data_IF_092330259629
#
_entry.id   IF_092330259629
#
_cell.length_a   1.000
_cell.length_b   1.000
_cell.length_c   1.000
_cell.angle_alpha   90.00
_cell.angle_beta   90.00
_cell.angle_gamma   90.00
#
_symmetry.space_group_name_H-M   'P 1'
#
loop_
_entity.id
_entity.type
_entity.pdbx_description
1 polymer ?
#
# COMPACT_ATOMS: atom_id res chain seq x y z
N UNK A 1 3.19 27.44 21.85
CA UNK A 1 3.14 26.91 20.50
C UNK A 1 2.35 25.85 20.14
N UNK A 2 1.35 26.31 19.59
CA UNK A 2 0.43 25.03 18.83
C UNK A 2 1.33 23.73 17.98
N UNK A 3 1.76 22.98 18.60
CA UNK A 3 2.18 21.89 17.68
C UNK A 3 0.99 21.56 16.74
N UNK A 4 1.19 21.50 15.32
CA UNK A 4 0.55 21.31 14.16
C UNK A 4 0.23 19.68 13.90
N UNK A 5 -0.84 19.05 14.27
CA UNK A 5 -0.96 17.73 14.25
C UNK A 5 -0.59 17.26 13.41
N UNK A 6 -0.28 16.00 12.87
CA UNK A 6 0.21 15.27 11.78
C UNK A 6 -0.95 14.19 11.46
N UNK A 7 -1.46 14.60 10.06
CA UNK A 7 -2.50 13.22 9.82
C UNK A 7 -1.66 11.62 8.86
N UNK A 8 -2.01 10.64 10.07
CA UNK A 8 -1.51 9.81 8.83
C UNK A 8 -2.83 8.92 8.27
N UNK A 9 -3.24 8.85 6.86
CA UNK A 9 -4.00 8.11 6.05
C UNK A 9 -3.71 6.83 5.62
N UNK A 10 -4.20 5.83 6.51
CA UNK A 10 -3.86 4.46 5.78
C UNK A 10 -4.91 3.73 4.88
N UNK A 11 -4.24 3.06 3.54
CA UNK A 11 -5.09 3.14 2.48
C UNK A 11 -4.88 1.29 2.57
N UNK A 12 -5.80 0.51 2.13
CA UNK A 12 -5.72 -1.18 2.70
C UNK A 12 -5.83 -1.92 1.11
N UNK A 13 -5.21 -2.95 1.00
CA UNK A 13 -5.01 -3.85 -0.56
C UNK A 13 -6.30 -4.40 -1.13
N UNK A 14 -6.86 -4.66 -2.40
CA UNK A 14 -7.69 -5.38 -3.23
C UNK A 14 -8.11 -6.19 -2.45
N UNK A 15 -9.19 -6.51 -2.56
CA UNK A 15 -10.58 -7.23 -1.54
C UNK A 15 -9.91 -7.25 -0.51
N UNK A 16 -9.34 -6.32 0.68
CA UNK A 16 -9.05 -6.45 2.20
C UNK A 16 -9.62 -5.45 2.83
N UNK A 17 -9.79 -5.07 3.39
CA UNK A 17 -10.14 -3.57 4.42
C UNK A 17 -9.11 -3.09 5.50
N UNK A 18 -9.81 -2.11 6.47
CA UNK A 18 -8.53 -1.59 7.41
C UNK A 18 -8.20 -2.85 8.40
N UNK A 19 -8.74 -3.68 8.53
CA UNK A 19 -8.03 -5.07 8.97
C UNK A 19 -6.84 -5.16 8.53
N UNK A 20 -6.61 -5.01 7.51
CA UNK A 20 -5.23 -5.34 7.10
C UNK A 20 -3.94 -4.89 7.54
N UNK A 21 -4.31 -4.11 8.29
CA UNK A 21 -3.40 -3.35 8.95
C UNK A 21 -3.16 -3.75 10.77
N UNK A 22 -3.97 -4.94 10.82
CA UNK A 22 -3.89 -4.97 12.43
C UNK A 22 -4.12 -4.32 13.56
N UNK A 23 -3.48 -4.01 14.38
CA UNK A 23 -3.43 -3.22 15.94
C UNK A 23 -2.57 -1.84 14.89
N UNK A 24 -1.89 -1.81 13.86
CA UNK A 24 -1.06 -0.22 13.27
C UNK A 24 -1.67 0.72 14.06
N UNK A 25 -2.83 1.50 13.34
CA UNK A 25 -3.80 2.25 13.53
C UNK A 25 -3.64 2.39 14.93
N UNK A 26 -4.30 1.36 15.97
CA UNK A 26 -4.33 2.18 17.44
C UNK A 26 -2.61 2.46 18.10
N UNK A 27 -1.80 1.62 17.65
CA UNK A 27 -0.09 1.63 17.96
C UNK A 27 -0.34 3.16 17.35
N UNK A 28 -0.47 3.53 16.57
CA UNK A 28 -0.11 5.26 16.12
C UNK A 28 -0.79 6.11 16.66
N UNK A 29 -2.24 6.04 17.28
CA UNK A 29 -2.54 6.92 17.87
C UNK A 29 -2.23 6.92 18.86
N UNK A 30 -1.43 5.96 19.95
CA UNK A 30 -0.69 5.97 20.94
C UNK A 30 0.43 7.21 20.68
N UNK A 31 0.70 7.69 19.15
CA UNK A 31 1.71 8.82 19.41
C UNK A 31 1.85 9.83 19.69
N UNK A 32 2.11 10.73 20.22
CA UNK A 32 1.58 12.04 20.48
C UNK A 32 1.66 13.13 19.41
N UNK A 33 0.60 13.80 18.67
CA UNK A 33 0.90 14.56 17.87
C UNK A 33 0.23 13.73 16.05
N UNK A 34 0.04 12.58 16.28
CA UNK A 34 -0.92 11.96 15.03
C UNK A 34 -2.07 11.86 15.27
N UNK A 35 -2.72 12.13 14.19
CA UNK A 35 -4.07 11.88 14.08
C UNK A 35 -4.06 10.74 12.97
N UNK A 36 -4.78 9.62 13.39
CA UNK A 36 -4.76 8.41 12.46
C UNK A 36 -6.53 8.23 11.43
N UNK A 37 -6.01 8.06 10.37
CA UNK A 37 -7.48 7.81 9.24
C UNK A 37 -7.36 6.49 8.67
N UNK A 38 -8.32 5.79 9.21
CA UNK A 38 -8.62 5.22 8.15
C UNK A 38 -10.08 4.66 6.79
N UNK A 39 -10.10 4.27 5.68
CA UNK A 39 -11.44 4.18 5.76
C UNK A 39 -11.38 3.26 5.12
N UNK A 40 -12.85 2.53 4.09
CA UNK A 40 -12.95 1.48 3.42
C UNK A 40 -12.91 2.15 1.91
N UNK A 41 -12.18 1.05 0.56
CA UNK A 41 -12.71 1.37 -0.68
C UNK A 41 -13.88 1.25 -0.70
N UNK A 42 -14.16 2.05 -2.58
CA UNK A 42 -15.43 1.55 -2.46
C UNK A 42 -15.79 0.36 -2.98
N UNK A 43 -17.09 -0.05 -2.33
CA UNK A 43 -17.26 -2.00 -2.60
C UNK A 43 -16.74 -2.80 -1.62
N UNK A 44 -15.60 -2.41 -1.09
CA UNK A 44 -14.63 -3.12 -0.08
C UNK A 44 -15.58 -3.54 1.16
N UNK A 45 -16.29 -2.59 1.71
CA UNK A 45 -17.08 -2.72 2.33
C UNK A 45 -18.52 -3.80 2.54
N UNK A 46 -18.60 -4.58 1.21
CA UNK A 46 -19.27 -5.90 0.75
C UNK A 46 -18.71 -6.96 0.92
N UNK A 47 -18.96 -8.20 1.04
CA UNK A 47 -18.44 -9.72 1.28
C UNK A 47 -17.92 -9.51 -0.37
N UNK A 48 -18.19 -9.19 -1.33
CA UNK A 48 -18.39 -8.99 -2.90
C UNK A 48 -17.43 -7.91 -3.47
N UNK A 49 -16.60 -7.64 -3.56
CA UNK A 49 -16.12 -6.68 -4.69
C UNK A 49 -16.86 -6.68 -5.73
N UNK A 50 -17.94 -6.06 -6.56
CA UNK A 50 -18.29 -6.05 -7.44
C UNK A 50 -18.56 -4.00 -7.92
N UNK A 51 -18.83 -4.20 -9.33
CA UNK A 51 -19.56 -2.87 -9.43
C UNK A 51 -18.88 -1.65 -9.10
N UNK A 52 -17.56 -1.70 -9.22
CA UNK A 52 -16.68 -0.62 -9.10
C UNK A 52 -15.71 -0.63 -10.22
N UNK A 53 -15.20 1.00 -10.33
CA UNK A 53 -14.05 1.40 -11.21
C UNK A 53 -12.81 1.44 -10.19
N UNK A 54 -11.75 1.46 -11.13
CA UNK A 54 -10.46 1.43 -10.38
C UNK A 54 -10.25 3.19 -9.74
N UNK A 55 -11.29 3.85 -10.81
CA UNK A 55 -11.68 5.49 -10.85
C UNK A 55 -12.24 5.88 -9.38
N UNK A 56 -13.25 5.29 -8.86
CA UNK A 56 -14.03 5.10 -7.84
C UNK A 56 -12.83 4.95 -6.36
N UNK A 57 -11.69 3.93 -6.80
CA UNK A 57 -10.92 3.66 -5.25
C UNK A 57 -10.34 5.14 -5.20
N UNK A 58 -9.69 5.38 -6.70
CA UNK A 58 -8.52 6.78 -6.49
C UNK A 58 -9.54 8.24 -6.28
N UNK A 59 -10.52 8.35 -6.91
CA UNK A 59 -11.19 9.44 -6.27
C UNK A 59 -12.04 9.35 -4.59
N UNK A 60 -12.33 8.31 -3.68
CA UNK A 60 -12.34 7.77 -2.50
C UNK A 60 -11.28 8.28 -1.89
N UNK A 61 -10.11 8.13 -2.73
CA UNK A 61 -8.78 8.12 -1.58
C UNK A 61 -8.34 9.95 -1.86
N UNK A 62 -8.44 10.30 -3.18
CA UNK A 62 -7.96 11.96 -3.03
C UNK A 62 -9.33 12.64 -2.07
N UNK A 63 -10.39 11.90 -2.24
CA UNK A 63 -11.20 12.42 -1.17
C UNK A 63 -10.94 12.78 -0.03
N UNK A 64 -10.19 11.39 0.49
CA UNK A 64 -9.98 11.79 2.22
C UNK A 64 -8.77 12.41 2.03
N UNK A 65 -7.60 12.91 1.32
CA UNK A 65 -6.44 14.00 1.74
C UNK A 65 -7.27 15.06 1.52
N UNK A 66 -8.30 15.59 0.47
CA UNK A 66 -9.02 16.77 0.43
C UNK A 66 -9.61 17.03 1.98
N UNK A 67 -10.45 16.40 2.00
CA UNK A 67 -11.13 16.52 3.45
C UNK A 67 -9.98 16.76 4.44
N UNK A 68 -8.49 16.03 4.71
CA UNK A 68 -7.92 16.09 5.62
C UNK A 68 -7.26 17.67 5.57
N UNK A 69 -6.66 18.51 4.15
CA UNK A 69 -6.54 19.80 3.66
C UNK A 69 -7.68 20.27 4.02
N UNK A 70 -8.82 19.83 3.74
CA UNK A 70 -9.92 21.08 4.43
C UNK A 70 -10.02 21.18 5.94
N UNK A 71 -9.67 20.05 6.65
CA UNK A 71 -9.46 20.17 8.13
C UNK A 71 -8.04 20.91 8.71
N UNK A 72 -7.42 21.58 7.94
CA UNK A 72 -6.12 22.05 8.03
C UNK A 72 -4.76 21.61 8.42
N UNK A 73 -5.03 20.29 8.00
CA UNK A 73 -3.63 19.19 8.60
C UNK A 73 -2.64 19.93 6.80
N UNK A 74 -1.53 19.86 7.22
CA UNK A 74 -0.58 20.61 6.16
C UNK A 74 0.85 19.49 6.39
N UNK A 75 0.69 18.52 6.84
CA UNK A 75 1.57 17.08 7.13
C UNK A 75 0.81 16.14 7.16
N UNK A 76 0.45 15.54 5.79
CA UNK A 76 0.06 14.31 5.69
C UNK A 76 1.37 13.22 5.20
N UNK A 77 0.96 11.99 6.72
CA UNK A 77 1.58 11.06 6.10
C UNK A 77 0.63 9.65 5.64
N UNK A 78 1.16 9.04 4.53
CA UNK A 78 0.23 7.86 3.63
C UNK A 78 0.85 6.91 3.90
N UNK A 79 0.48 6.02 4.89
CA UNK A 79 0.70 4.41 4.59
C UNK A 79 -0.44 3.28 3.53
N UNK A 80 0.36 2.61 2.30
CA UNK A 80 -0.20 2.01 1.52
C UNK A 80 0.16 0.76 1.48
N UNK A 81 -1.16 -0.58 1.52
CA UNK A 81 -0.64 -2.02 1.96
C UNK A 81 -0.97 -2.15 0.04
N UNK A 82 -0.32 -3.18 -0.40
CA UNK A 82 -0.80 -3.72 -1.75
C UNK A 82 -1.30 -2.87 -2.82
N UNK A 83 -2.37 -3.05 -3.36
CA UNK A 83 -3.00 -2.55 -4.06
C UNK A 83 -3.02 -0.85 -3.87
N UNK A 84 -3.36 -0.66 -2.26
CA UNK A 84 -2.79 0.59 -1.03
C UNK A 84 -2.19 1.27 -1.62
N UNK A 85 -0.86 0.29 -1.51
CA UNK A 85 0.47 1.09 -2.18
C UNK A 85 0.57 1.84 -3.47
N UNK A 86 0.33 1.67 -4.43
CA UNK A 86 -0.18 2.25 -5.59
C UNK A 86 -1.20 3.79 -5.91
N UNK A 87 -2.15 3.71 -4.86
CA UNK A 87 -2.96 4.40 -4.32
C UNK A 87 -2.20 5.36 -3.15
N UNK A 88 -1.33 5.12 -3.17
CA UNK A 88 -0.38 5.99 -2.19
C UNK A 88 0.47 6.65 -2.47
N UNK A 89 0.88 6.22 -3.26
CA UNK A 89 1.71 6.33 -4.45
C UNK A 89 1.13 7.63 -5.44
N UNK A 90 0.46 7.16 -5.60
CA UNK A 90 -0.27 8.35 -6.08
C UNK A 90 -0.99 9.68 -5.94
N UNK A 91 -1.37 9.39 -4.23
CA UNK A 91 -1.45 10.75 -3.53
C UNK A 91 -0.38 11.59 -3.50
N UNK A 92 0.56 10.82 -2.96
CA UNK A 92 2.13 11.52 -2.70
C UNK A 92 2.41 12.53 -3.98
N UNK A 93 2.31 11.58 -4.88
CA UNK A 93 2.67 12.47 -6.25
C UNK A 93 2.07 13.69 -6.50
N UNK A 94 0.30 13.83 -6.16
CA UNK A 94 -0.61 14.65 -6.57
C UNK A 94 -0.82 15.58 -5.30
N UNK A 95 -0.45 15.48 -4.24
CA UNK A 95 -0.78 16.18 -2.96
C UNK A 95 0.58 16.47 -2.44
N UNK A 96 1.03 18.07 -2.42
CA UNK A 96 2.31 18.55 -1.69
C UNK A 96 2.08 18.03 -0.59
N UNK A 97 0.81 18.17 0.40
CA UNK A 97 0.46 17.94 2.01
C UNK A 97 1.22 16.65 2.22
N UNK A 98 1.38 15.55 1.62
CA UNK A 98 1.70 14.15 1.95
C UNK A 98 3.12 14.27 1.62
N UNK A 99 3.74 14.47 3.05
CA UNK A 99 5.08 14.49 3.76
C UNK A 99 6.11 13.43 4.33
N UNK A 100 5.53 11.97 3.95
CA UNK A 100 6.20 10.44 4.35
C UNK A 100 5.01 9.97 3.34
N UNK A 101 5.72 8.82 3.27
CA UNK A 101 4.92 7.88 2.27
C UNK A 101 5.54 6.65 3.16
N UNK A 102 4.73 5.32 3.60
CA UNK A 102 5.05 4.54 4.03
C UNK A 102 4.54 3.41 2.72
N UNK A 103 4.88 2.52 1.70
CA UNK A 103 4.29 1.14 0.96
C UNK A 103 4.89 -0.15 1.41
N UNK A 104 3.95 -0.73 1.91
CA UNK A 104 4.18 -2.36 2.67
C UNK A 104 3.19 -3.42 1.29
N UNK A 105 4.73 -4.00 1.48
CA UNK A 105 4.08 -5.02 -0.35
C UNK A 105 3.71 -4.47 -1.69
N UNK A 106 3.60 -3.44 -1.64
CA UNK A 106 3.00 -2.31 -2.96
C UNK A 106 2.96 -3.38 -3.92
N UNK A 107 1.84 -3.39 -4.77
CA UNK A 107 1.56 -3.89 -5.99
C UNK A 107 1.77 -3.08 -7.30
N UNK A 108 3.31 -3.08 -7.28
CA UNK A 108 3.65 -2.55 -8.23
C UNK A 108 4.09 -3.33 -9.13
N UNK A 109 4.29 -3.51 -10.54
CA UNK A 109 4.62 -4.87 -11.16
C UNK A 109 3.42 -5.87 -11.18
N UNK A 110 2.55 -6.07 -10.64
CA UNK A 110 2.17 -6.70 -9.87
C UNK A 110 1.93 -8.13 -11.28
N UNK A 111 1.10 -7.43 -12.33
CA UNK A 111 0.96 -7.76 -13.55
C UNK A 111 2.36 -7.95 -14.68
N UNK A 112 2.74 -9.29 -14.64
CA UNK A 112 4.00 -9.32 -15.76
C UNK A 112 3.27 -8.68 -17.02
N UNK A 113 3.73 -7.34 -17.49
CA UNK A 113 4.13 -6.47 -19.04
C UNK A 113 5.07 -7.16 -19.33
N UNK A 114 4.92 -7.75 -20.45
CA UNK A 114 5.35 -8.07 -21.54
C UNK A 114 5.09 -7.23 -22.93
N UNK A 115 6.35 -6.25 -23.47
CA UNK A 115 6.53 -5.49 -24.30
C UNK A 115 5.07 -4.11 -24.24
N UNK A 116 4.49 -3.50 -22.94
CA UNK A 116 3.75 -2.59 -22.61
C UNK A 116 2.35 -3.42 -22.95
N UNK A 117 1.92 -4.64 -22.65
CA UNK A 117 0.82 -5.73 -22.77
C UNK A 117 0.75 -6.28 -21.51
N UNK A 118 -0.27 -6.11 -21.11
CA UNK A 118 -1.09 -7.46 -19.63
C UNK A 118 -0.30 -8.48 -20.66
N UNK A 119 -0.01 -9.71 -20.12
CA UNK A 119 0.02 -10.60 -20.11
C UNK A 119 -0.68 -11.78 -20.09
N UNK A 120 -2.42 -11.73 -20.78
CA UNK A 120 -3.72 -12.30 -20.31
C UNK A 120 -3.39 -13.80 -19.76
N UNK A 121 -2.37 -14.54 -20.42
CA UNK A 121 -2.29 -15.97 -20.11
C UNK A 121 -1.48 -15.64 -18.43
N UNK A 122 -0.71 -15.13 -18.22
CA UNK A 122 -0.58 -14.99 -17.14
C UNK A 122 -0.97 -14.30 -15.85
N UNK A 123 -1.56 -13.06 -16.67
CA UNK A 123 -2.79 -12.94 -15.47
C UNK A 123 -4.33 -13.94 -14.99
N UNK A 124 -4.55 -14.35 -16.22
CA UNK A 124 -5.29 -16.06 -15.80
C UNK A 124 -4.73 -16.68 -14.48
N UNK A 125 -3.44 -17.27 -15.06
CA UNK A 125 -2.73 -17.68 -14.16
C UNK A 125 -2.79 -17.39 -12.57
N UNK A 126 -2.65 -16.36 -12.50
CA UNK A 126 -2.54 -15.19 -11.46
C UNK A 126 -3.63 -15.45 -10.78
N UNK A 127 -4.71 -15.18 -11.24
CA UNK A 127 -6.15 -14.67 -11.11
C UNK A 127 -6.53 -16.36 -10.42
N UNK A 128 -6.29 -17.31 -11.46
CA UNK A 128 -6.63 -18.73 -10.73
C UNK A 128 -6.09 -19.16 -9.44
N UNK A 129 -4.70 -18.70 -9.53
CA UNK A 129 -4.02 -19.47 -8.48
C UNK A 129 -4.13 -18.46 -7.11
N UNK A 130 -4.49 -17.22 -7.11
CA UNK A 130 -4.77 -15.58 -6.26
C UNK A 130 -5.33 -17.03 -4.87
N UNK A 131 -6.12 -17.70 -5.30
CA UNK A 131 -6.54 -18.27 -3.74
C UNK A 131 -5.89 -19.14 -3.07
N UNK A 132 -5.10 -19.81 -4.08
CA UNK A 132 -3.84 -20.72 -3.36
C UNK A 132 -2.63 -20.20 -2.83
N UNK A 133 -2.25 -18.76 -3.26
CA UNK A 133 -0.68 -17.83 -2.39
C UNK A 133 -1.09 -17.53 -0.74
N UNK A 134 -2.63 -17.17 -0.97
CA UNK A 134 -3.27 -16.89 0.33
C UNK A 134 -3.26 -17.51 1.35
N UNK A 135 -3.17 -19.37 1.11
CA UNK A 135 -4.36 -20.46 1.60
C UNK A 135 -2.80 -20.21 3.02
N UNK A 136 -1.71 -20.08 2.90
CA UNK A 136 -0.75 -20.61 4.15
C UNK A 136 -0.55 -19.09 4.73
N UNK A 137 -1.55 -18.56 4.50
CA UNK A 137 -1.40 -16.75 5.68
C UNK A 137 -3.10 -17.15 6.22
N UNK A 138 -3.53 -17.98 6.33
CA UNK A 138 -4.79 -18.29 7.37
C UNK A 138 -5.99 -17.16 7.24
N UNK A 139 -5.82 -16.59 5.73
CA UNK A 139 -6.96 -15.63 5.64
C UNK A 139 -7.86 -15.89 4.82
N UNK A 140 -8.55 -16.92 5.41
CA UNK A 140 -9.88 -17.62 5.03
C UNK A 140 -10.80 -17.00 4.33
N UNK A 141 -11.06 -15.54 5.24
CA UNK A 141 -11.89 -14.76 4.50
C UNK A 141 -11.52 -13.53 3.33
N UNK A 142 -10.24 -13.54 3.09
CA UNK A 142 -9.71 -12.81 2.01
C UNK A 142 -9.49 -13.91 0.73
N UNK A 143 -9.43 -15.21 1.13
CA UNK A 143 -9.76 -16.41 -0.05
C UNK A 143 -11.29 -16.44 -0.58
N UNK A 144 -12.18 -16.72 0.88
CA UNK A 144 -13.05 -16.69 0.08
C UNK A 144 -14.22 -15.04 -0.59
N UNK A 145 -13.34 -14.24 -0.10
CA UNK A 145 -13.49 -13.02 -1.18
C UNK A 145 -13.42 -13.13 -2.09
N UNK A 146 -11.42 -12.86 -2.36
CA UNK A 146 -11.00 -13.29 -4.17
C UNK A 146 -11.34 -14.26 -4.72
N UNK A 147 -12.35 -15.68 -4.13
CA UNK A 147 -13.16 -16.43 -5.46
C UNK A 147 -14.40 -16.11 -5.79
N UNK A 148 -14.91 -15.18 -5.00
CA UNK A 148 -16.07 -14.73 -5.29
C UNK A 148 -16.22 -13.09 -6.24
N UNK A 149 -14.99 -12.74 -5.99
CA UNK A 149 -14.38 -11.29 -7.00
C UNK A 149 -15.24 -11.74 -8.12
N UNK A 150 -15.59 -11.30 -8.93
CA UNK A 150 -16.01 -11.18 -10.82
C UNK A 150 -14.42 -10.64 -11.31
N UNK A 151 -14.03 -11.49 -12.47
CA UNK A 151 -12.78 -11.30 -12.89
C UNK A 151 -13.39 -9.29 -14.03
N UNK A 152 -14.33 -9.11 -14.03
CA UNK A 152 -14.35 -7.63 -14.45
C UNK A 152 -14.13 -6.80 -13.35
N UNK A 153 -14.17 -7.11 -11.75
CA UNK A 153 -13.37 -6.48 -10.65
C UNK A 153 -12.10 -6.27 -10.90
N UNK A 154 -11.44 -7.64 -10.90
CA UNK A 154 -10.12 -7.93 -10.84
C UNK A 154 -9.26 -7.53 -11.79
N UNK A 155 -10.31 -7.03 -13.06
CA UNK A 155 -9.09 -6.15 -14.59
C UNK A 155 -9.44 -5.07 -14.17
N UNK A 156 -10.19 -4.23 -13.51
CA UNK A 156 -10.09 -2.66 -13.03
C UNK A 156 -9.10 -2.47 -11.76
N UNK A 157 -8.96 -3.74 -11.16
CA UNK A 157 -7.40 -3.62 -10.30
C UNK A 157 -5.69 -3.03 -11.30
N UNK A 158 -5.91 -3.94 -12.22
CA UNK A 158 -4.60 -4.28 -13.05
C UNK A 158 -4.98 -3.02 -14.05
N UNK A 159 -6.11 -2.26 -14.57
CA UNK A 159 -6.03 -0.97 -14.86
C UNK A 159 -5.55 0.04 -13.70
N UNK A 160 -5.93 -0.31 -12.97
CA UNK A 160 -5.41 1.02 -11.78
C UNK A 160 -3.63 0.80 -11.78
N UNK A 161 -2.99 -0.64 -11.73
CA UNK A 161 -1.48 -0.55 -11.17
C UNK A 161 -1.12 -0.11 -12.69
N UNK A 162 -1.38 -0.74 -13.89
CA UNK A 162 -1.20 0.08 -15.37
C UNK A 162 -1.02 1.32 -15.53
N UNK A 163 -2.50 1.85 -14.82
CA UNK A 163 -2.31 3.72 -15.37
C UNK A 163 -1.23 3.94 -14.15
N UNK A 164 -1.13 3.43 -12.86
CA UNK A 164 -0.46 4.38 -11.71
C UNK A 164 1.14 3.83 -11.31
N UNK A 165 1.41 3.07 -11.98
CA UNK A 165 2.97 2.15 -12.18
C UNK A 165 4.13 3.41 -12.02
N UNK A 166 3.71 4.41 -13.31
CA UNK A 166 4.91 5.59 -13.08
C UNK A 166 4.95 6.23 -12.49
N UNK A 167 3.98 6.96 -11.54
CA UNK A 167 3.66 7.92 -10.53
C UNK A 167 4.76 7.40 -9.26
N UNK A 168 5.48 6.55 -9.23
CA UNK A 168 6.53 6.60 -8.97
C UNK A 168 7.84 7.27 -8.77
N UNK A 169 8.00 7.75 -9.94
CA UNK A 169 9.01 8.94 -10.92
C UNK A 169 8.81 10.10 -10.56
N UNK A 170 8.29 10.58 -9.66
CA UNK A 170 7.54 12.15 -9.21
C UNK A 170 7.90 11.76 -7.53
N UNK A 171 7.82 10.58 -6.68
CA UNK A 171 7.87 10.83 -5.80
C UNK A 171 9.08 11.60 -5.05
N UNK A 172 8.93 12.83 -4.67
CA UNK A 172 10.34 13.71 -3.72
C UNK A 172 10.15 13.90 -1.88
N UNK A 173 9.06 13.20 -1.68
CA UNK A 173 8.84 13.16 -0.26
C UNK A 173 9.66 11.95 0.52
N UNK A 174 9.90 11.73 1.37
CA UNK A 174 10.76 10.81 2.23
C UNK A 174 9.98 9.59 1.97
N UNK A 175 10.56 8.09 1.77
CA UNK A 175 9.89 6.65 2.02
C UNK A 175 10.42 5.61 2.48
N UNK A 176 9.70 4.74 2.59
CA UNK A 176 9.67 3.79 3.54
C UNK A 176 8.95 2.44 2.65
N UNK A 177 9.80 1.35 2.14
CA UNK A 177 9.90 0.58 1.27
C UNK A 177 9.67 -0.79 2.02
N UNK A 178 8.38 -1.17 2.59
CA UNK A 178 8.55 -2.89 3.00
C UNK A 178 8.13 -4.08 2.15
N UNK A 179 9.10 -4.97 1.97
CA UNK A 179 9.04 -6.05 1.39
C UNK A 179 8.75 -7.77 2.13
N UNK A 180 8.45 -8.40 2.17
CA UNK A 180 8.40 -9.45 2.47
C UNK A 180 9.02 -10.73 1.83
N UNK A 181 10.16 -11.54 2.33
CA UNK A 181 10.50 -12.35 1.15
C UNK A 181 9.71 -13.36 1.20
N UNK A 182 8.81 -13.97 1.82
CA UNK A 182 7.57 -15.35 1.77
C UNK A 182 6.10 -14.30 1.50
N UNK A 183 6.64 -13.59 0.05
CA UNK A 183 5.33 -12.66 -0.25
C UNK A 183 5.43 -13.15 -1.62
N UNK A 184 4.49 -14.57 -1.73
CA UNK A 184 3.77 -15.30 -2.65
C UNK A 184 2.68 -14.70 -3.59
N UNK A 185 2.42 -13.22 -3.44
CA UNK A 185 1.18 -12.63 -3.82
C UNK A 185 2.08 -11.48 -5.07
N UNK A 186 2.90 -10.59 -4.62
CA UNK A 186 3.59 -9.61 -5.37
C UNK A 186 5.14 -9.50 -4.93
N UNK A 187 6.07 -9.75 -6.64
CA UNK A 187 6.99 -10.09 -6.64
C UNK A 187 8.02 -8.87 -5.91
N UNK A 188 9.53 -9.35 -5.44
CA UNK A 188 10.28 -8.02 -5.21
C UNK A 188 10.61 -7.50 -6.06
N UNK A 189 10.63 -7.48 -7.74
CA UNK A 189 10.75 -6.30 -8.94
C UNK A 189 10.13 -5.30 -8.56
N UNK A 190 8.60 -5.37 -8.49
CA UNK A 190 7.49 -4.63 -7.65
C UNK A 190 8.48 -3.34 -6.82
N UNK A 191 8.87 -3.84 -5.60
CA UNK A 191 9.71 -2.79 -4.56
C UNK A 191 10.95 -2.53 -5.17
N UNK A 192 11.42 -3.31 -5.92
CA UNK A 192 12.83 -2.96 -6.43
C UNK A 192 12.74 -2.06 -7.34
N UNK A 193 11.44 -1.70 -8.25
CA UNK A 193 11.08 -0.78 -8.94
C UNK A 193 10.82 0.45 -8.47
N UNK A 194 9.83 0.37 -7.55
CA UNK A 194 9.85 1.68 -6.74
C UNK A 194 11.14 2.33 -5.99
N UNK A 195 12.29 1.40 -5.36
CA UNK A 195 13.40 1.64 -5.03
C UNK A 195 14.52 2.36 -6.11
N UNK A 196 14.07 2.44 -7.16
CA UNK A 196 15.19 2.91 -8.05
C UNK A 196 14.70 3.96 -8.80
N UNK A 197 13.61 4.39 -8.66
CA UNK A 197 12.76 5.10 -10.01
C UNK A 197 12.24 6.60 -9.10
N UNK A 198 12.02 6.48 -7.63
CA UNK A 198 11.63 7.41 -6.50
C UNK A 198 12.79 8.30 -6.36
N UNK A 199 12.31 9.77 -7.25
CA UNK A 199 13.14 10.66 -6.67
C UNK A 199 13.45 11.43 -5.14
N UNK A 200 13.05 10.47 -4.41
CA UNK A 200 13.38 11.09 -2.85
C UNK A 200 14.54 10.91 -2.28
N UNK A 201 15.53 12.05 -1.71
CA UNK A 201 16.39 12.01 -0.67
C UNK A 201 16.97 10.87 0.32
N UNK A 202 15.38 10.51 0.82
CA UNK A 202 15.61 9.33 1.51
C UNK A 202 14.32 8.63 1.03
N UNK A 203 14.91 7.73 0.58
CA UNK A 203 14.29 6.32 0.75
C UNK A 203 15.10 4.97 1.05
N UNK A 204 14.22 4.30 1.85
CA UNK A 204 14.73 3.32 2.30
C UNK A 204 13.76 1.69 2.58
N UNK A 205 14.59 0.81 1.55
CA UNK A 205 14.18 -0.30 0.93
C UNK A 205 14.31 -1.79 2.22
N UNK A 206 13.28 -2.14 2.76
CA UNK A 206 13.61 -3.50 3.98
C UNK A 206 12.93 -4.51 3.49
N UNK A 207 13.65 -5.50 3.35
CA UNK A 207 13.47 -7.10 2.91
C UNK A 207 13.35 -7.64 4.00
N UNK A 208 12.55 -8.33 4.71
CA UNK A 208 12.36 -9.03 5.94
C UNK A 208 11.86 -10.36 5.24
N UNK A 209 12.95 -11.42 5.95
CA UNK A 209 12.78 -13.06 5.89
C UNK A 209 11.42 -13.20 6.36
N UNK A 210 10.94 -14.51 5.74
CA UNK A 210 10.17 -15.21 7.31
C UNK A 210 8.80 -13.84 7.52
N UNK A 211 8.43 -13.04 6.40
CA UNK A 211 7.57 -12.20 6.27
C UNK A 211 6.50 -12.28 4.77
N UNK A 212 5.62 -12.44 5.20
CA UNK A 212 4.92 -12.68 3.80
C UNK A 212 4.08 -11.72 3.16
N UNK A 213 3.01 -11.76 2.47
CA UNK A 213 2.06 -10.53 1.69
C UNK A 213 1.59 -9.74 2.83
N UNK A 214 0.92 -10.70 3.75
CA UNK A 214 0.25 -9.53 4.91
C UNK A 214 1.39 -9.46 5.67
N UNK A 215 1.95 -8.43 5.84
CA UNK A 215 3.23 -8.41 7.12
C UNK A 215 2.71 -7.66 8.12
N UNK A 216 1.36 -7.49 8.48
CA UNK A 216 0.86 -7.10 9.47
C UNK A 216 0.60 -7.91 10.25
N UNK A 217 0.04 -9.38 9.88
CA UNK A 217 -0.60 -9.71 10.74
C UNK A 217 -0.20 -11.28 11.36
N UNK A 218 0.92 -11.17 10.93
CA UNK A 218 1.69 -12.97 11.01
C UNK A 218 2.99 -12.36 11.90
N UNK A 219 4.07 -13.53 11.93
CA UNK A 219 5.26 -13.25 12.57
C UNK A 219 5.76 -12.03 11.88
N UNK A 220 6.72 -11.57 12.86
CA UNK A 220 7.46 -10.28 13.09
C UNK A 220 6.74 -9.20 12.21
N UNK A 221 5.29 -9.11 13.05
CA UNK A 221 4.39 -7.92 12.63
C UNK A 221 4.84 -6.96 13.49
N UNK A 222 5.28 -7.11 14.70
CA UNK A 222 5.79 -6.15 15.37
C UNK A 222 6.91 -5.36 14.99
N UNK A 223 7.69 -5.91 14.29
CA UNK A 223 9.34 -5.63 13.80
C UNK A 223 8.58 -4.52 12.47
N UNK A 224 7.99 -4.92 11.39
CA UNK A 224 7.17 -4.04 10.85
C UNK A 224 6.83 -2.84 10.85
N UNK A 225 6.02 -2.98 12.36
CA UNK A 225 5.05 -1.81 12.86
C UNK A 225 5.84 -0.71 13.81
N UNK A 226 7.16 -1.44 14.24
CA UNK A 226 8.38 -0.81 14.87
C UNK A 226 9.01 0.10 13.85
N UNK A 227 9.25 -0.92 12.33
CA UNK A 227 9.90 0.19 11.09
C UNK A 227 8.81 1.23 10.69
N UNK A 228 7.95 0.99 10.62
CA UNK A 228 7.03 2.42 10.43
C UNK A 228 6.91 3.10 11.35
N UNK A 229 6.91 2.72 12.76
CA UNK A 229 6.74 3.74 13.72
C UNK A 229 7.68 4.81 13.86
N UNK A 230 9.15 4.13 13.39
CA UNK A 230 10.03 4.51 13.85
C UNK A 230 10.09 5.88 12.10
N UNK A 231 9.91 5.39 11.67
CA UNK A 231 10.44 6.20 10.24
C UNK A 231 9.40 7.23 10.26
N UNK A 232 8.35 7.46 10.97
CA UNK A 232 7.42 8.49 10.64
C UNK A 232 7.68 9.25 11.84
N UNK A 233 8.45 8.64 12.97
CA UNK A 233 8.57 9.78 14.28
C UNK A 233 9.77 10.66 13.89
N UNK A 234 10.80 9.50 13.57
CA UNK A 234 12.17 10.14 13.01
C UNK A 234 12.63 9.66 11.94
N UNK A 235 12.77 10.39 10.40
CA UNK A 235 13.41 10.23 9.70
C UNK A 235 14.42 10.66 8.89
N UNK A 236 15.04 9.58 8.97
CA UNK A 236 16.89 9.96 8.14
C UNK A 236 16.81 11.20 7.25
N UNK A 237 18.18 11.82 7.50
CA UNK A 237 17.93 13.00 6.28
C UNK A 237 18.93 12.06 5.19
N UNK A 238 19.05 12.48 3.83
CA UNK A 238 19.01 12.41 3.11
C UNK A 238 20.16 10.72 2.97
N UNK A 239 19.32 10.00 3.12
CA UNK A 239 19.64 8.26 3.28
C UNK A 239 18.47 7.31 2.45
N UNK A 240 19.57 6.69 1.95
CA UNK A 240 19.17 6.11 0.52
C UNK A 240 19.70 4.63 0.97
N UNK A 241 19.07 3.26 0.93
CA UNK A 241 19.65 1.91 1.32
C UNK A 241 18.53 1.27 1.59
N UNK A 242 18.74 -0.15 1.05
CA UNK A 242 18.48 -1.39 1.15
C UNK A 242 18.78 -2.07 2.43
N UNK A 243 17.89 -2.53 3.12
CA UNK A 243 18.54 -3.35 4.52
C UNK A 243 17.82 -4.60 4.33
N UNK A 244 18.32 -5.45 4.25
CA UNK A 244 18.27 -6.86 4.59
C UNK A 244 18.08 -7.61 6.46
N UNK A 245 17.27 -8.26 6.28
CA UNK A 245 16.36 -8.48 8.16
C UNK A 245 15.62 -10.12 8.36
#
# INVERSE_FOLDING_TARGET
MFFRRKAILLVHGFVGGIYDFDTLPNDLELIRNFDVYTFTLPSHEKLIVNNVKYEDWIKASEKQIETLIGNGYRKIYVIGHSMGGVIAAHLANKYKEVKKLVLAAPAFRYFYFKDGKVNIKGFNETVKNMPTLFKDEGREKVIQRIRKTPIPTMLEFTKLVDKYQNDTEKITCPILIIHGLDDRVVPTEGTEHVYNTVLSKTDILVNIEGVPHDCFTKKRNDEVKKLIINFLRKTPHNKKEIINM
#
